data_IF_618172335591
#
_entry.id   IF_618172335591
#
_cell.length_a   1.000
_cell.length_b   1.000
_cell.length_c   1.000
_cell.angle_alpha   90.00
_cell.angle_beta   90.00
_cell.angle_gamma   90.00
#
_symmetry.space_group_name_H-M   'P 1'
#
loop_
_entity.id
_entity.type
_entity.pdbx_description
1 polymer ?
#
# COMPACT_ATOMS: atom_id res chain seq x y z
N UNK A 1 -5.67 -22.20 -16.74
CA UNK A 1 -4.50 -22.32 -16.95
C UNK A 1 -4.25 -21.54 -18.17
N UNK A 2 -3.39 -20.67 -18.04
CA UNK A 2 -3.08 -19.66 -18.90
C UNK A 2 -2.11 -19.83 -19.82
N UNK A 3 -2.07 -19.09 -20.97
CA UNK A 3 -1.41 -19.64 -22.25
C UNK A 3 0.40 -19.86 -21.94
N UNK A 4 1.01 -18.80 -20.54
CA UNK A 4 1.88 -19.07 -20.11
C UNK A 4 2.31 -20.76 -19.42
N UNK A 5 1.33 -21.23 -18.57
CA UNK A 5 1.61 -22.71 -18.28
C UNK A 5 1.87 -23.88 -19.22
N UNK A 6 1.00 -23.33 -20.46
CA UNK A 6 1.34 -24.12 -21.89
C UNK A 6 2.29 -23.50 -22.50
N UNK A 7 2.74 -22.87 -22.21
CA UNK A 7 4.48 -22.33 -22.56
C UNK A 7 5.94 -23.05 -22.44
N UNK A 8 5.37 -22.95 -20.61
CA UNK A 8 6.04 -23.87 -19.52
C UNK A 8 6.69 -25.18 -20.21
N UNK A 9 4.74 -25.65 -20.19
CA UNK A 9 5.05 -27.54 -20.36
C UNK A 9 5.34 -28.02 -21.78
N UNK A 10 4.91 -27.16 -22.70
CA UNK A 10 5.96 -27.13 -23.99
C UNK A 10 7.23 -27.31 -24.17
N UNK A 11 7.78 -26.39 -23.57
CA UNK A 11 9.44 -26.46 -23.63
C UNK A 11 10.09 -27.11 -22.41
N UNK A 12 9.45 -27.65 -21.65
CA UNK A 12 9.77 -28.97 -20.41
C UNK A 12 9.98 -30.23 -21.40
N UNK A 13 9.12 -30.38 -22.25
CA UNK A 13 9.24 -31.40 -23.18
C UNK A 13 9.94 -31.61 -24.07
N UNK A 14 10.48 -30.11 -24.39
CA UNK A 14 12.27 -30.20 -25.11
C UNK A 14 13.67 -30.61 -24.27
N UNK A 15 13.35 -31.27 -23.13
CA UNK A 15 14.43 -31.57 -22.11
C UNK A 15 15.32 -32.54 -23.11
N UNK A 16 15.82 -32.78 -24.10
CA UNK A 16 16.78 -33.58 -24.65
C UNK A 16 17.52 -32.79 -25.15
N UNK A 17 17.50 -31.75 -25.91
CA UNK A 17 18.72 -31.01 -26.38
C UNK A 17 18.55 -29.15 -26.09
N UNK A 18 20.06 -29.33 -25.46
CA UNK A 18 20.07 -28.02 -24.93
C UNK A 18 20.55 -26.96 -25.89
N UNK A 19 19.93 -26.17 -26.68
CA UNK A 19 20.39 -25.45 -27.77
C UNK A 19 21.14 -24.27 -27.02
N UNK A 20 21.57 -23.79 -26.13
CA UNK A 20 21.51 -22.67 -25.49
C UNK A 20 21.24 -21.70 -25.13
N UNK A 21 19.64 -22.10 -25.07
CA UNK A 21 18.00 -20.73 -24.88
C UNK A 21 18.80 -20.43 -23.40
N UNK A 22 19.60 -21.20 -22.33
CA UNK A 22 19.28 -21.11 -20.70
C UNK A 22 19.85 -19.42 -20.91
N UNK A 23 20.92 -19.19 -21.53
CA UNK A 23 21.86 -17.86 -21.37
C UNK A 23 21.27 -16.82 -21.95
N UNK A 24 20.18 -17.14 -23.11
CA UNK A 24 19.04 -15.66 -23.46
C UNK A 24 18.24 -15.72 -22.82
N UNK A 25 17.35 -16.74 -22.04
CA UNK A 25 16.62 -16.28 -20.97
C UNK A 25 17.08 -15.48 -19.12
N UNK A 26 18.12 -15.88 -19.10
CA UNK A 26 18.74 -15.45 -18.38
C UNK A 26 18.72 -13.88 -17.89
N UNK A 27 19.31 -13.42 -18.46
CA UNK A 27 19.29 -11.56 -18.46
C UNK A 27 17.71 -10.95 -18.51
N UNK A 28 16.65 -11.90 -19.70
CA UNK A 28 15.37 -11.59 -19.39
C UNK A 28 14.63 -11.54 -18.29
N UNK A 29 14.88 -12.56 -17.38
CA UNK A 29 14.75 -12.98 -15.91
C UNK A 29 15.32 -11.95 -15.18
N UNK A 30 16.90 -11.54 -15.43
CA UNK A 30 17.45 -10.51 -14.34
C UNK A 30 17.09 -9.53 -14.89
N UNK A 31 16.31 -8.48 -15.71
CA UNK A 31 16.26 -7.94 -16.70
C UNK A 31 14.17 -7.70 -15.55
N UNK A 32 13.37 -8.34 -15.74
CA UNK A 32 12.27 -8.76 -15.07
C UNK A 32 12.45 -8.79 -13.34
N UNK A 33 13.37 -9.35 -12.92
CA UNK A 33 13.52 -9.07 -11.72
C UNK A 33 13.75 -7.88 -10.91
N UNK A 34 14.76 -7.06 -11.63
CA UNK A 34 15.06 -5.78 -11.58
C UNK A 34 13.44 -5.00 -11.92
N UNK A 35 12.68 -5.27 -12.75
CA UNK A 35 11.92 -4.12 -13.18
C UNK A 35 10.38 -4.38 -12.00
N UNK A 36 10.69 -5.59 -11.93
CA UNK A 36 9.67 -6.18 -10.19
C UNK A 36 10.23 -5.20 -8.99
N UNK A 37 11.34 -5.69 -8.64
CA UNK A 37 11.64 -4.79 -7.59
C UNK A 37 11.64 -3.29 -7.73
N UNK A 38 11.74 -2.54 -8.61
CA UNK A 38 11.69 -1.13 -8.69
C UNK A 38 9.88 -0.81 -8.67
N UNK A 39 9.38 -1.50 -9.23
CA UNK A 39 7.82 -1.24 -9.26
C UNK A 39 7.53 -1.56 -7.95
N UNK A 40 7.56 -2.25 -7.10
CA UNK A 40 8.06 -2.87 -5.69
C UNK A 40 7.83 -1.78 -4.94
N UNK A 41 9.07 -1.57 -4.96
CA UNK A 41 9.86 0.27 -4.90
C UNK A 41 8.56 1.46 -4.45
N UNK A 42 8.38 1.83 -5.98
CA UNK A 42 7.71 2.79 -6.21
C UNK A 42 6.36 2.60 -5.42
N UNK A 43 5.59 1.59 -5.41
CA UNK A 43 4.18 1.25 -5.01
C UNK A 43 4.10 1.74 -3.62
N UNK A 44 5.73 0.73 -3.09
CA UNK A 44 5.57 0.98 -1.31
C UNK A 44 6.00 2.93 -1.05
N UNK A 45 6.05 3.17 -2.15
CA UNK A 45 6.50 4.80 -1.46
C UNK A 45 5.22 5.13 -1.93
N UNK A 46 4.22 5.09 -2.95
CA UNK A 46 2.91 5.71 -2.93
C UNK A 46 1.98 5.14 -2.11
N UNK A 47 2.39 4.32 -1.01
CA UNK A 47 1.31 3.69 -0.33
C UNK A 47 1.78 4.59 1.31
N UNK A 48 3.11 4.76 1.24
CA UNK A 48 3.45 5.39 2.44
C UNK A 48 3.27 6.81 2.54
N UNK A 49 3.33 7.85 1.03
CA UNK A 49 3.24 9.27 1.12
C UNK A 49 1.44 9.22 1.39
N UNK A 50 0.46 8.30 0.56
CA UNK A 50 -0.95 8.09 0.90
C UNK A 50 -1.53 8.16 2.35
N UNK A 51 -0.51 7.05 3.19
CA UNK A 51 -0.41 7.49 4.66
C UNK A 51 -0.33 8.37 5.23
N UNK A 52 0.75 9.08 4.78
CA UNK A 52 1.34 10.61 5.06
C UNK A 52 0.01 11.37 4.91
N UNK A 53 -0.28 11.83 3.91
CA UNK A 53 -1.36 12.28 3.59
C UNK A 53 -3.04 12.08 4.41
N UNK A 54 -3.02 11.09 4.26
CA UNK A 54 -4.48 10.50 5.34
C UNK A 54 -3.98 11.17 6.74
N UNK A 55 -2.94 11.29 7.13
CA UNK A 55 -2.68 11.04 8.84
C UNK A 55 -2.77 12.96 8.48
N UNK A 56 -2.24 13.57 7.69
CA UNK A 56 -2.26 14.91 7.62
C UNK A 56 -3.82 15.67 7.48
N UNK A 57 -4.44 14.71 7.04
CA UNK A 57 -5.69 15.34 6.68
C UNK A 57 -6.62 15.06 8.24
N UNK A 58 -6.34 14.04 8.65
CA UNK A 58 -6.54 13.87 10.09
C UNK A 58 -6.31 15.16 10.80
N UNK A 59 -4.52 15.17 10.60
CA UNK A 59 -4.77 16.51 12.13
C UNK A 59 -5.25 17.53 11.55
N UNK A 60 -4.96 17.98 10.49
CA UNK A 60 -6.28 19.33 10.28
C UNK A 60 -7.48 19.36 10.50
N UNK A 61 -8.31 18.34 10.38
CA UNK A 61 -9.53 17.83 10.65
C UNK A 61 -9.81 18.32 12.04
N UNK A 62 -8.46 17.80 12.67
CA UNK A 62 -8.09 17.63 14.60
C UNK A 62 -8.39 19.41 14.88
N UNK A 63 -7.55 19.96 13.95
CA UNK A 63 -7.07 21.80 14.09
C UNK A 63 -8.41 22.07 13.76
N UNK A 64 -9.70 22.13 12.89
CA UNK A 64 -10.32 22.36 12.16
C UNK A 64 -11.68 22.64 13.67
N UNK A 65 -11.62 20.98 14.16
CA UNK A 65 -12.56 20.50 15.25
C UNK A 65 -11.99 21.53 16.67
N UNK A 66 -11.24 21.55 16.46
CA UNK A 66 -10.67 22.15 18.01
C UNK A 66 -10.80 23.64 17.70
N UNK A 67 -11.00 24.26 16.90
CA UNK A 67 -11.37 25.81 16.62
C UNK A 67 -12.67 25.82 16.10
N UNK A 68 -13.51 24.84 16.15
CA UNK A 68 -14.56 24.97 16.15
C UNK A 68 -15.41 25.08 17.49
N UNK A 69 -14.37 24.54 18.57
CA UNK A 69 -15.02 24.13 19.96
C UNK A 69 -14.86 25.32 20.78
N UNK A 70 -14.17 26.61 20.46
CA UNK A 70 -14.30 27.76 20.93
C UNK A 70 -16.00 27.99 21.17
N UNK A 71 -16.95 28.09 20.24
CA UNK A 71 -18.23 28.83 20.49
C UNK A 71 -18.57 27.47 21.50
N UNK A 72 -18.62 26.79 21.66
CA UNK A 72 -19.53 25.59 22.74
C UNK A 72 -19.29 26.37 23.89
N UNK A 73 -20.63 26.47 24.49
CA UNK A 73 -21.36 26.88 26.05
C UNK A 73 -21.41 25.61 26.95
N UNK A 74 -22.02 24.96 26.64
CA UNK A 74 -22.64 24.04 27.39
C UNK A 74 -20.97 22.73 27.82
N UNK A 75 -20.70 21.78 28.78
CA UNK A 75 -19.75 21.17 29.56
C UNK A 75 -20.34 19.87 28.34
N UNK A 76 -21.58 19.23 28.36
CA UNK A 76 -22.09 18.12 27.64
C UNK A 76 -21.54 18.46 26.19
N UNK A 77 -22.31 19.25 25.99
CA UNK A 77 -21.42 19.71 24.12
C UNK A 77 -20.03 19.60 24.18
N UNK A 78 -19.60 20.15 25.05
CA UNK A 78 -17.98 19.48 24.33
C UNK A 78 -17.38 18.02 24.58
N UNK A 79 -18.17 17.48 25.77
CA UNK A 79 -18.13 16.17 25.79
C UNK A 79 -18.29 15.03 24.99
N UNK A 80 -19.30 15.39 24.24
CA UNK A 80 -20.14 14.81 23.03
C UNK A 80 -19.34 15.03 21.80
N UNK A 81 -19.04 16.40 21.45
CA UNK A 81 -18.02 16.67 19.97
C UNK A 81 -16.56 15.94 20.52
N UNK A 82 -15.95 16.19 21.95
CA UNK A 82 -14.60 15.38 21.74
C UNK A 82 -14.80 13.85 21.53
N UNK A 83 -16.15 13.08 22.03
CA UNK A 83 -16.09 11.90 21.79
C UNK A 83 -16.34 11.26 20.32
N UNK A 84 -17.61 11.75 19.86
CA UNK A 84 -17.66 11.99 18.47
C UNK A 84 -16.24 12.36 17.44
N UNK A 85 -15.36 13.38 17.64
CA UNK A 85 -13.74 13.49 17.44
C UNK A 85 -12.94 12.30 17.66
N UNK A 86 -12.38 11.72 18.73
CA UNK A 86 -12.36 10.57 19.04
C UNK A 86 -12.49 9.70 17.83
N UNK A 87 -13.88 8.96 17.92
CA UNK A 87 -13.66 8.47 16.70
C UNK A 87 -13.96 8.50 15.36
N UNK A 88 -13.96 9.58 15.08
CA UNK A 88 -13.57 10.53 13.42
C UNK A 88 -11.82 10.35 13.58
N UNK A 89 -10.91 10.87 14.54
CA UNK A 89 -9.46 10.48 14.71
C UNK A 89 -9.15 9.00 14.59
N UNK A 90 -9.81 8.09 15.59
CA UNK A 90 -9.50 6.82 15.25
C UNK A 90 -9.57 6.55 14.15
N UNK A 91 -10.84 6.56 13.38
CA UNK A 91 -10.91 6.00 11.80
C UNK A 91 -9.58 6.49 10.83
N UNK A 92 -9.16 7.89 10.97
CA UNK A 92 -7.84 8.47 10.33
C UNK A 92 -6.64 7.43 10.64
N UNK A 93 -6.40 7.06 11.86
CA UNK A 93 -5.36 5.84 12.59
C UNK A 93 -5.54 4.68 11.92
N UNK A 94 -6.99 4.09 11.84
CA UNK A 94 -6.87 3.02 11.11
C UNK A 94 -6.89 2.61 9.83
N UNK A 95 -7.48 3.77 8.85
CA UNK A 95 -7.40 3.83 7.57
C UNK A 95 -5.78 4.12 7.15
N UNK A 96 -4.95 5.09 7.95
CA UNK A 96 -3.48 5.24 7.87
C UNK A 96 -2.54 3.63 8.17
N UNK A 97 -2.73 3.40 9.16
CA UNK A 97 -2.43 1.86 9.35
C UNK A 97 -2.47 0.84 8.81
N UNK A 98 -3.93 0.77 7.91
CA UNK A 98 -4.18 -0.43 6.39
C UNK A 98 -3.37 -0.08 5.55
N UNK A 99 -3.40 1.55 5.44
CA UNK A 99 -2.48 1.35 3.84
C UNK A 99 -0.94 1.33 3.91
N UNK A 100 -0.39 1.65 5.25
CA UNK A 100 0.94 1.08 5.75
C UNK A 100 1.09 -0.22 5.57
N UNK A 101 0.79 -1.22 6.69
CA UNK A 101 0.90 -2.31 6.72
C UNK A 101 0.23 -3.22 6.45
N UNK A 102 -0.61 -3.35 5.18
CA UNK A 102 -1.14 -4.54 4.43
C UNK A 102 0.11 -4.39 3.28
N UNK A 103 0.20 -3.41 2.10
CA UNK A 103 1.72 -3.28 1.56
C UNK A 103 2.64 -3.56 1.91
N UNK A 104 3.19 -3.01 3.36
CA UNK A 104 4.34 -3.71 3.95
C UNK A 104 4.30 -5.53 4.33
N UNK A 105 3.02 -5.30 4.51
CA UNK A 105 3.30 -7.10 5.06
C UNK A 105 2.97 -8.07 3.85
N UNK A 106 3.38 -7.77 2.59
CA UNK A 106 3.03 -8.23 1.38
C UNK A 106 4.11 -8.30 0.58
N UNK A 107 5.18 -7.20 1.09
CA UNK A 107 6.17 -7.18 0.33
C UNK A 107 7.51 -6.99 1.70
N UNK A 108 7.20 -7.41 2.40
CA UNK A 108 8.50 -7.91 3.49
C UNK A 108 8.50 -9.43 3.86
#
# INVERSE_FOLDING_TARGET
MDLFERLIVHSAVIEGEDYGLNDVFKPIGDGWHKFEYIMDGIYLAMFQLGAFVILAAGLLTFIICFLAMFPFKSKEEKKSFWKTQGFVMSGFVIVAALLFGIPYAILA
#
